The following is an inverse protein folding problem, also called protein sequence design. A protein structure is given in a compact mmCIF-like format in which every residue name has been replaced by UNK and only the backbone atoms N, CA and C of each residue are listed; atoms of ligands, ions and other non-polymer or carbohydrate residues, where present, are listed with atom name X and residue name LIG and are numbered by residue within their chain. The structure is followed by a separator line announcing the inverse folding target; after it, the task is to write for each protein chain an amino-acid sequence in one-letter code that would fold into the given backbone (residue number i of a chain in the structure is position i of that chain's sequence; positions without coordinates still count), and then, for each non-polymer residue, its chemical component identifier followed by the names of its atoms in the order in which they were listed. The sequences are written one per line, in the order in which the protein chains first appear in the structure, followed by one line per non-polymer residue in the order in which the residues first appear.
data_IF_689024078621
#
_entry.id   IF_689024078621
#
_cell.length_a   1.000
_cell.length_b   1.000
_cell.length_c   1.000
_cell.angle_alpha   90.00
_cell.angle_beta   90.00
_cell.angle_gamma   90.00
#
_symmetry.space_group_name_H-M   'P 1'
#
loop_
_entity.id
_entity.type
_entity.pdbx_description
1 polymer ?
#
# COMPACT_ATOMS: atom_id res chain seq x y z
N UNK A 1 -0.26 -11.59 13.02
CA UNK A 1 -1.04 -10.13 12.94
C UNK A 1 -0.72 -9.63 11.68
N UNK A 2 0.07 -8.51 12.89
CA UNK A 2 1.19 -7.56 11.12
C UNK A 2 1.09 -8.22 9.94
N UNK A 3 1.68 -9.26 9.57
CA UNK A 3 2.27 -9.33 8.45
C UNK A 3 1.01 -10.31 7.16
N UNK A 4 -0.15 -10.53 7.92
CA UNK A 4 -1.44 -10.80 7.46
C UNK A 4 -1.97 -9.48 6.82
N UNK A 5 -1.86 -8.43 7.77
CA UNK A 5 -2.84 -7.06 7.21
C UNK A 5 -1.62 -6.54 6.12
N UNK A 6 -0.31 -6.82 6.72
CA UNK A 6 0.66 -6.42 5.65
C UNK A 6 0.76 -6.64 3.48
N UNK A 7 0.40 -8.36 3.90
CA UNK A 7 -0.26 -8.68 2.54
C UNK A 7 -1.48 -8.56 2.06
N UNK A 8 -2.92 -8.67 2.87
CA UNK A 8 -3.84 -7.99 2.55
C UNK A 8 -3.96 -6.33 1.76
N UNK A 9 -2.91 -5.81 2.42
CA UNK A 9 -2.40 -4.33 2.25
C UNK A 9 -2.16 -4.11 1.14
N UNK A 10 -1.26 -4.79 0.51
CA UNK A 10 -0.33 -4.41 -0.67
C UNK A 10 -1.37 -5.40 -1.71
N UNK A 11 -1.48 -6.85 -1.35
CA UNK A 11 -2.47 -7.73 -2.55
C UNK A 11 -3.72 -6.68 -2.99
N UNK A 12 -4.16 -6.02 -1.81
CA UNK A 12 -5.92 -5.62 -1.98
C UNK A 12 -5.60 -4.32 -3.25
N UNK A 13 -4.05 -3.52 -2.74
CA UNK A 13 -3.80 -1.91 -3.65
C UNK A 13 -3.69 -2.61 -4.95
N UNK A 14 -2.72 -3.62 -5.17
CA UNK A 14 -2.22 -4.07 -6.66
C UNK A 14 -3.24 -4.35 -7.35
N UNK A 15 -4.19 -5.56 -7.09
CA UNK A 15 -5.33 -5.92 -7.20
C UNK A 15 -6.29 -4.56 -7.96
N UNK A 16 -6.78 -4.07 -6.57
CA UNK A 16 -7.72 -2.87 -6.82
C UNK A 16 -7.66 -1.66 -7.80
N UNK A 17 -6.44 -0.97 -7.55
CA UNK A 17 -5.98 -0.14 -8.79
C UNK A 17 -5.32 -0.72 -10.02
N UNK A 18 -4.60 -2.12 -10.09
CA UNK A 18 -4.15 -2.48 -11.37
C UNK A 18 -6.15 -3.35 -12.10
N UNK A 19 -6.99 -3.29 -11.79
CA UNK A 19 -8.13 -3.62 -12.24
C UNK A 19 -8.90 -2.63 -12.38
N UNK A 20 -8.58 -1.09 -11.45
CA UNK A 20 -9.50 0.24 -12.56
C UNK A 20 -8.15 0.88 -13.65
N UNK A 21 -7.08 0.37 -13.75
CA UNK A 21 -6.43 0.70 -14.13
C UNK A 21 -6.87 -0.04 -15.74
N UNK A 22 -6.91 -1.25 -15.46
CA UNK A 22 -7.49 -2.25 -16.35
C UNK A 22 -9.05 -2.13 -17.13
N UNK A 23 -9.43 -1.53 -16.40
CA UNK A 23 -11.08 -0.91 -16.99
C UNK A 23 -10.56 0.39 -17.78
N UNK A 24 -9.33 1.34 -17.10
CA UNK A 24 -9.15 2.49 -18.03
C UNK A 24 -8.93 2.42 -19.03
N UNK A 25 -8.76 1.17 -19.50
CA UNK A 25 -8.35 0.87 -20.92
C UNK A 25 -6.28 0.84 -21.24
N UNK A 26 -5.63 0.53 -19.63
CA UNK A 26 -4.58 0.54 -20.00
C UNK A 26 -3.89 -0.91 -20.24
N UNK A 27 -2.47 -1.12 -20.83
CA UNK A 27 -2.35 -2.58 -21.05
C UNK A 27 -2.00 -3.36 -19.66
N UNK A 28 -1.55 -4.51 -19.86
CA UNK A 28 -1.85 -5.55 -18.51
C UNK A 28 -0.36 -4.84 -18.18
N UNK A 29 0.60 -4.87 -18.68
CA UNK A 29 1.93 -4.52 -17.93
C UNK A 29 1.70 -2.87 -17.58
N UNK A 30 0.89 -2.49 -18.14
CA UNK A 30 0.75 -0.42 -17.34
C UNK A 30 -0.10 -0.78 -16.41
N UNK A 31 -1.11 -1.36 -16.99
CA UNK A 31 -2.11 -1.37 -15.31
C UNK A 31 -1.12 -2.22 -14.03
N UNK A 32 0.07 -3.25 -14.17
CA UNK A 32 0.65 -3.96 -13.05
C UNK A 32 1.49 -2.61 -12.61
N UNK A 33 2.47 -1.93 -13.47
CA UNK A 33 2.89 -0.57 -13.28
C UNK A 33 2.43 0.64 -12.54
N UNK A 34 0.89 0.31 -13.12
CA UNK A 34 0.34 1.53 -11.88
C UNK A 34 -0.55 1.41 -10.56
N UNK A 35 -0.33 0.05 -10.69
CA UNK A 35 -0.80 -0.88 -9.10
C UNK A 35 0.57 -0.85 -8.41
N UNK A 36 1.46 -1.27 -8.96
CA UNK A 36 2.60 -0.83 -8.17
C UNK A 36 2.95 0.24 -6.93
N UNK A 37 2.92 1.07 -8.47
CA UNK A 37 3.11 2.76 -7.99
C UNK A 37 2.23 3.57 -7.19
N UNK A 38 1.13 2.73 -6.73
CA UNK A 38 0.05 3.03 -5.85
C UNK A 38 -0.19 2.38 -4.47
N UNK A 39 1.02 1.83 -4.12
CA UNK A 39 1.43 1.05 -3.52
C UNK A 39 1.78 1.73 -1.64
N UNK A 40 2.85 2.47 -2.01
CA UNK A 40 2.94 3.81 -0.82
C UNK A 40 1.95 4.41 -0.14
N UNK A 41 1.57 4.27 0.93
CA UNK A 41 0.65 4.85 1.99
C UNK A 41 1.80 6.20 2.47
N UNK A 42 1.84 7.13 2.31
CA UNK A 42 2.76 8.14 2.74
C UNK A 42 1.91 9.05 4.51
N UNK A 43 1.52 9.72 4.46
CA UNK A 43 1.30 10.92 4.92
C UNK A 43 -0.14 10.88 5.33
N UNK A 44 -1.48 10.80 5.22
CA UNK A 44 -2.27 10.62 5.44
C UNK A 44 -2.64 9.26 5.92
N UNK A 45 -2.32 8.18 5.68
CA UNK A 45 -2.34 6.37 6.72
C UNK A 45 -1.97 6.74 7.94
N UNK A 46 -0.72 7.65 8.04
CA UNK A 46 -0.15 7.98 10.01
C UNK A 46 -1.26 8.73 10.23
N UNK A 47 -1.70 10.23 9.45
CA UNK A 47 -2.93 11.15 10.45
C UNK A 47 -4.23 10.45 11.04
N UNK A 48 -4.17 9.36 10.61
CA UNK A 48 -5.35 8.54 10.39
C UNK A 48 -5.71 7.75 11.71
N UNK A 49 -4.29 7.11 11.53
CA UNK A 49 -3.80 5.61 12.61
C UNK A 49 -3.75 6.64 14.04
N UNK A 50 -3.30 7.70 13.46
CA UNK A 50 -2.61 8.88 15.03
C UNK A 50 -3.82 9.33 15.95
N UNK A 51 -4.84 9.59 15.04
CA UNK A 51 -6.20 10.44 15.27
C UNK A 51 -7.25 9.21 15.91
N UNK A 52 -7.43 8.19 15.11
CA UNK A 52 -7.91 6.46 15.66
C UNK A 52 -7.39 6.47 17.17
N UNK A 53 -5.71 6.92 17.67
CA UNK A 53 -5.32 6.33 18.78
C UNK A 53 -5.65 7.08 19.71
N UNK A 54 -5.49 8.48 19.12
CA UNK A 54 -6.05 9.48 20.09
C UNK A 54 -7.44 9.63 20.81
N UNK A 55 -8.65 8.91 19.67
CA UNK A 55 -9.98 8.75 20.13
C UNK A 55 -10.29 7.47 20.54
N UNK A 56 -9.26 6.39 21.12
CA UNK A 56 -9.19 5.35 21.60
C UNK A 56 -9.89 4.65 20.68
N UNK A 57 -10.62 4.28 19.28
CA UNK A 57 -10.85 3.54 18.24
C UNK A 57 -9.90 2.25 17.98
N UNK A 58 -8.27 2.65 17.79
CA UNK A 58 -7.11 1.72 18.04
C UNK A 58 -6.67 1.38 18.98
N UNK A 59 -5.69 0.74 19.74
CA UNK A 59 -4.84 0.34 20.36
C UNK A 59 -3.19 0.85 19.92
N UNK A 60 -2.10 0.96 20.92
CA UNK A 60 -1.16 1.20 20.36
C UNK A 60 -0.13 0.01 19.40
N UNK A 61 -0.84 -1.08 19.76
CA UNK A 61 -0.27 -2.04 19.03
C UNK A 61 -0.71 -1.84 17.49
N UNK A 62 -1.99 -1.57 17.16
CA UNK A 62 -2.38 -0.82 15.39
C UNK A 62 -1.63 0.11 15.35
N UNK A 63 -1.43 1.06 16.29
CA UNK A 63 -0.73 2.15 15.61
C UNK A 63 0.62 1.88 15.25
N UNK A 64 1.75 1.19 15.84
CA UNK A 64 2.95 0.50 15.93
C UNK A 64 2.76 -0.30 14.14
N UNK A 65 1.81 -1.32 14.25
CA UNK A 65 1.72 -1.92 12.68
C UNK A 65 1.50 -1.05 12.30
N UNK A 66 0.82 -0.17 11.97
CA UNK A 66 0.81 0.94 10.84
C UNK A 66 2.42 1.88 10.40
N UNK A 67 2.59 1.95 11.11
CA UNK A 67 3.81 2.68 10.97
C UNK A 67 4.62 1.76 10.16
N UNK A 68 4.95 0.18 11.12
CA UNK A 68 5.79 -0.77 10.14
C UNK A 68 5.68 -0.97 8.94
N UNK A 69 4.31 -0.61 8.26
CA UNK A 69 3.24 -0.75 6.98
C UNK A 69 3.45 0.02 6.20
N UNK A 70 3.59 1.18 6.56
CA UNK A 70 3.88 2.32 6.28
C UNK A 70 5.84 2.25 5.75
N UNK A 71 6.70 2.01 6.52
CA UNK A 71 8.15 2.34 6.50
C UNK A 71 8.39 0.56 5.18
N UNK A 72 7.96 -0.36 5.61
CA UNK A 72 7.90 -1.53 4.78
C UNK A 72 7.54 -1.09 3.45
N UNK A 73 6.33 -0.93 2.73
CA UNK A 73 5.37 -0.45 1.51
C UNK A 73 5.70 0.54 0.67
N UNK A 74 6.49 1.66 1.59
CA UNK A 74 7.40 2.90 1.17
C UNK A 74 8.81 2.32 0.24
N UNK A 75 9.59 1.44 1.53
CA UNK A 75 10.90 0.88 0.90
C UNK A 75 10.62 -0.29 -0.43
N UNK A 76 9.41 -0.60 -0.08
CA UNK A 76 9.36 -2.19 -1.23
C UNK A 76 8.98 -1.57 -2.54
N UNK A 77 8.11 -0.35 -2.54
CA UNK A 77 8.11 -0.03 -3.99
C UNK A 77 9.13 0.61 -4.96
N UNK A 78 10.12 1.18 -4.63
CA UNK A 78 10.99 1.01 -5.77
C UNK A 78 11.46 0.41 -5.99
N UNK A 79 11.61 -0.62 -5.65
CA UNK A 79 12.39 -1.98 -5.99
C UNK A 79 11.46 -2.62 -6.78
N UNK A 80 10.21 -3.14 -6.83
CA UNK A 80 9.08 -3.49 -7.05
C UNK A 80 8.74 -2.90 -8.41
N UNK A 81 8.79 -1.29 -8.11
CA UNK A 81 8.61 -0.53 -9.88
C UNK A 81 10.18 -0.63 -10.84
N UNK A 82 11.33 -0.76 -9.96
CA UNK A 82 12.56 -1.12 -10.60
C UNK A 82 12.62 -2.34 -11.33
N UNK A 83 11.67 -3.31 -11.02
CA UNK A 83 11.49 -4.88 -11.96
C UNK A 83 10.38 -4.71 -12.48
N UNK A 84 9.31 -3.85 -12.28
CA UNK A 84 7.61 -3.78 -13.72
C UNK A 84 8.35 -2.86 -14.58
N UNK A 85 9.17 -2.21 -14.33
CA UNK A 85 10.17 -1.17 -15.44
C UNK A 85 11.09 -1.75 -16.37
N UNK A 86 11.90 -2.96 -15.87
CA UNK A 86 13.15 -3.35 -16.41
C UNK A 86 12.28 -4.35 -17.39
N UNK A 87 12.41 -3.45 -18.90
CA UNK A 87 11.89 -4.24 -19.90
C UNK A 87 13.35 -4.33 -20.71
#
# INVERSE_FOLDING_TARGET
MALAIILVAVIGKIFGSGIGAKLGGFKYKDSLKIGIGMIPRMEVALIIARTGLKLGIIGESVFSITIVLVMVTTLITPLLLKLAFRE
#
